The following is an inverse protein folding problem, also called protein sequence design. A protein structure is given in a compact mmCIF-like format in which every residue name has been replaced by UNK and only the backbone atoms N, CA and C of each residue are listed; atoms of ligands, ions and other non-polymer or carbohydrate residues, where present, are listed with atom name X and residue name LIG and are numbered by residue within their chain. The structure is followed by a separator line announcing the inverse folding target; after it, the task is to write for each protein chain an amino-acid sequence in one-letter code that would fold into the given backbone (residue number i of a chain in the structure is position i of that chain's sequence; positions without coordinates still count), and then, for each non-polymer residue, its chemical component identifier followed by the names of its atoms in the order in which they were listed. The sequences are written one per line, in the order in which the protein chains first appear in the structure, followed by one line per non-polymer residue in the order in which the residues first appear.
data_IF_187617293024
#
_entry.id   IF_187617293024
#
_cell.length_a   1.000
_cell.length_b   1.000
_cell.length_c   1.000
_cell.angle_alpha   90.00
_cell.angle_beta   90.00
_cell.angle_gamma   90.00
#
_symmetry.space_group_name_H-M   'P 1'
#
loop_
_entity.id
_entity.type
_entity.pdbx_description
1 polymer ?
#
# COMPACT_ATOMS: atom_id res chain seq x y z
N UNK A 1 10.77 -4.53 -5.92
CA UNK A 1 9.93 -3.50 -4.79
C UNK A 1 10.53 -2.37 -4.56
N UNK A 2 12.00 -2.84 -4.46
CA UNK A 2 12.83 -1.47 -4.03
C UNK A 2 12.41 -0.10 -5.58
N UNK A 3 12.05 -0.43 -6.46
CA UNK A 3 11.20 0.10 -7.67
C UNK A 3 10.17 1.29 -7.54
N UNK A 4 9.28 -0.05 -6.64
CA UNK A 4 7.87 0.90 -6.04
C UNK A 4 8.52 1.79 -4.76
N UNK A 5 9.23 1.55 -4.13
CA UNK A 5 9.64 2.38 -2.49
C UNK A 5 10.25 3.11 -3.26
N UNK A 6 11.34 3.58 -4.04
CA UNK A 6 11.31 4.90 -4.95
C UNK A 6 10.26 5.80 -5.28
N UNK A 7 9.75 5.08 -6.40
CA UNK A 7 8.43 5.95 -7.20
C UNK A 7 7.77 6.50 -6.08
N UNK A 8 6.99 5.71 -5.29
CA UNK A 8 6.11 6.26 -3.84
C UNK A 8 6.84 7.74 -3.30
N UNK A 9 8.18 6.89 -2.76
CA UNK A 9 9.12 8.32 -2.47
C UNK A 9 8.90 9.75 -2.87
N UNK A 10 9.39 9.22 -4.41
CA UNK A 10 9.39 10.08 -5.55
C UNK A 10 8.25 11.36 -5.44
N UNK A 11 7.39 10.42 -5.76
CA UNK A 11 5.75 10.98 -5.92
C UNK A 11 5.43 12.10 -4.57
N UNK A 12 5.79 11.55 -2.90
CA UNK A 12 5.11 12.45 -2.17
C UNK A 12 6.27 13.21 -2.25
N UNK A 13 7.74 13.00 -2.55
CA UNK A 13 8.55 14.34 -2.37
C UNK A 13 8.01 15.59 -3.29
N UNK A 14 7.82 14.97 -4.17
CA UNK A 14 6.93 15.92 -6.03
C UNK A 14 5.46 16.31 -5.77
N UNK A 15 4.87 15.92 -4.27
CA UNK A 15 3.80 16.02 -3.63
C UNK A 15 2.34 16.15 -4.79
N UNK A 16 2.94 14.77 -5.74
CA UNK A 16 1.96 13.97 -6.62
C UNK A 16 0.51 13.17 -5.36
N UNK A 17 1.19 12.75 -4.15
CA UNK A 17 0.38 12.05 -3.17
C UNK A 17 1.33 12.81 -1.75
N UNK A 18 -0.24 13.05 -0.94
CA UNK A 18 0.66 13.42 0.32
C UNK A 18 1.19 12.74 1.04
N UNK A 19 0.84 11.59 1.04
CA UNK A 19 0.87 10.03 2.01
C UNK A 19 0.70 8.92 1.04
N UNK A 20 1.58 7.73 1.52
CA UNK A 20 0.96 6.42 0.96
C UNK A 20 1.46 5.10 2.10
N UNK A 21 0.70 4.60 1.94
CA UNK A 21 1.46 3.10 2.68
C UNK A 21 1.20 1.55 1.90
N UNK A 22 1.78 0.82 1.80
CA UNK A 22 2.08 -0.55 1.32
C UNK A 22 1.04 -1.19 2.53
N UNK A 23 -0.60 -2.09 1.51
CA UNK A 23 -1.18 -2.89 2.44
C UNK A 23 -1.56 -3.88 1.99
N UNK A 24 -2.29 -4.79 2.36
CA UNK A 24 -3.11 -6.04 1.23
C UNK A 24 -2.11 -7.30 1.40
N UNK A 25 -2.18 -8.22 0.70
CA UNK A 25 -1.49 -9.42 0.73
C UNK A 25 0.15 -8.88 0.97
N UNK A 26 0.95 -8.37 -0.03
CA UNK A 26 2.11 -8.08 -0.02
C UNK A 26 2.50 -7.64 1.29
N UNK A 27 2.10 -6.32 2.10
CA UNK A 27 2.29 -5.80 3.21
C UNK A 27 2.32 -7.47 4.20
N UNK A 28 1.78 -8.32 4.08
CA UNK A 28 1.07 -9.48 5.28
C UNK A 28 2.69 -10.04 5.22
N UNK A 29 3.14 -10.18 3.96
CA UNK A 29 4.53 -11.08 3.84
C UNK A 29 5.29 -10.86 4.92
N UNK A 30 5.14 -9.41 5.04
CA UNK A 30 6.00 -9.02 6.18
C UNK A 30 6.29 -9.53 7.72
N UNK A 31 4.96 -10.39 7.75
CA UNK A 31 4.80 -10.74 9.05
C UNK A 31 3.91 -11.97 9.10
N UNK A 32 4.19 -13.11 8.11
CA UNK A 32 4.05 -14.23 7.41
C UNK A 32 4.66 -14.99 6.80
N UNK A 33 4.22 -16.02 5.93
CA UNK A 33 5.22 -17.18 5.22
C UNK A 33 4.55 -15.90 3.84
N UNK A 34 5.55 -16.53 2.89
CA UNK A 34 5.41 -15.67 1.39
C UNK A 34 3.70 -15.93 1.31
N UNK A 35 3.06 -15.27 1.00
CA UNK A 35 1.84 -15.65 -0.03
C UNK A 35 2.11 -15.27 -1.08
N UNK A 36 1.19 -16.20 -2.51
CA UNK A 36 1.79 -16.10 -3.89
C UNK A 36 0.07 -14.94 -3.76
N UNK A 37 0.52 -13.62 -3.82
CA UNK A 37 -0.15 -12.54 -4.21
C UNK A 37 0.57 -11.93 -5.88
N UNK A 38 -0.81 -11.74 -6.34
CA UNK A 38 0.29 -11.42 -7.81
C UNK A 38 0.18 -9.76 -7.43
N UNK A 39 -0.73 -8.65 -6.86
CA UNK A 39 -0.33 -7.24 -6.67
C UNK A 39 -0.07 -6.91 -5.58
N UNK A 40 0.77 -5.92 -5.83
CA UNK A 40 0.79 -4.68 -4.79
C UNK A 40 -0.12 -3.38 -4.71
N UNK A 41 -0.67 -3.37 -3.11
CA UNK A 41 -1.91 -2.87 -2.96
C UNK A 41 -1.19 -1.76 -2.14
N UNK A 42 -1.40 -0.70 -2.61
CA UNK A 42 -0.76 0.59 -1.49
C UNK A 42 -2.45 1.93 -1.51
N UNK A 43 -2.30 2.39 -0.10
CA UNK A 43 -3.00 2.99 0.86
C UNK A 43 -2.27 4.74 -0.11
N UNK A 44 -2.94 5.51 -0.60
CA UNK A 44 -2.83 6.58 -1.08
C UNK A 44 -3.68 7.76 -0.89
N UNK A 45 -3.37 9.15 -0.10
CA UNK A 45 -3.83 10.20 0.12
C UNK A 45 -3.15 11.44 -1.16
N UNK A 46 -4.13 11.76 -1.12
CA UNK A 46 -4.14 12.76 -2.19
C UNK A 46 -4.64 14.39 -1.89
N UNK A 47 -3.91 15.43 -1.61
CA UNK A 47 -4.41 16.67 -1.64
C UNK A 47 -4.39 17.63 -2.84
N UNK A 48 -5.61 18.24 -2.13
CA UNK A 48 -6.27 19.34 -3.48
C UNK A 48 -8.34 18.88 -3.20
N UNK A 49 -8.61 19.82 -4.08
CA UNK A 49 -10.01 20.11 -4.25
C UNK A 49 -10.89 19.16 -5.16
N UNK A 50 -12.22 18.16 -5.01
CA UNK A 50 -12.42 17.25 -5.54
C UNK A 50 -12.39 17.30 -7.11
N UNK A 51 -11.52 16.70 -7.54
CA UNK A 51 -11.41 16.16 -8.87
C UNK A 51 -12.59 15.31 -9.06
N UNK A 52 -13.02 14.95 -10.50
CA UNK A 52 -13.16 14.42 -10.91
C UNK A 52 -13.03 13.04 -10.99
N UNK A 53 -10.98 12.91 -11.59
CA UNK A 53 -10.19 12.12 -11.68
C UNK A 53 -9.33 12.76 -10.90
N UNK A 54 -9.03 11.75 -9.57
CA UNK A 54 -8.48 11.99 -8.18
C UNK A 54 -6.87 10.97 -8.62
N UNK A 55 -7.06 9.76 -9.59
CA UNK A 55 -5.78 9.07 -9.75
C UNK A 55 -5.50 9.91 -10.95
N UNK A 56 -5.69 10.60 -11.62
CA UNK A 56 -5.38 11.00 -12.99
C UNK A 56 -3.36 11.35 -13.03
N UNK A 57 -3.29 12.21 -12.11
CA UNK A 57 -1.75 12.94 -11.65
C UNK A 57 -1.07 11.51 -11.68
N UNK A 58 -1.50 10.72 -10.42
CA UNK A 58 -0.45 9.75 -10.51
C UNK A 58 -0.51 8.58 -11.58
N UNK A 59 -1.21 8.68 -12.33
CA UNK A 59 -0.98 7.97 -13.80
C UNK A 59 -0.44 8.36 -14.88
N UNK A 60 -0.34 9.71 -14.85
CA UNK A 60 0.25 11.26 -15.78
C UNK A 60 1.90 10.65 -15.35
N UNK A 61 1.99 11.08 -13.72
CA UNK A 61 3.72 10.54 -13.28
C UNK A 61 4.15 9.21 -13.65
N UNK A 62 2.79 8.05 -13.55
CA UNK A 62 3.89 6.52 -14.22
C UNK A 62 4.69 6.83 -15.87
N UNK A 63 3.38 6.88 -16.56
CA UNK A 63 2.83 7.26 -17.92
C UNK A 63 4.44 8.04 -18.67
N UNK A 64 4.95 8.97 -17.54
CA UNK A 64 5.96 10.10 -18.09
C UNK A 64 7.51 9.12 -17.72
N UNK A 65 7.05 8.47 -16.98
CA UNK A 65 8.61 7.34 -16.30
C UNK A 65 8.70 5.95 -16.98
N UNK A 66 7.67 5.72 -17.95
CA UNK A 66 7.56 4.62 -19.04
C UNK A 66 7.02 3.38 -18.25
N UNK A 67 6.02 3.59 -17.15
CA UNK A 67 5.54 3.13 -16.80
C UNK A 67 3.95 2.20 -17.10
N UNK A 68 3.63 1.48 -17.51
CA UNK A 68 1.88 0.99 -18.51
C UNK A 68 1.26 0.52 -17.22
N UNK A 69 -0.09 1.32 -17.86
CA UNK A 69 -1.02 0.65 -16.80
C UNK A 69 -1.51 -0.79 -17.45
N UNK A 70 -2.24 -1.68 -16.60
CA UNK A 70 -2.66 -3.19 -17.00
C UNK A 70 -3.71 -3.60 -16.27
N UNK A 71 -4.72 -3.38 -17.06
CA UNK A 71 -6.10 -3.32 -15.68
C UNK A 71 -5.80 -1.99 -15.35
N UNK A 72 -6.62 -2.32 -13.97
CA UNK A 72 -6.48 -1.56 -13.36
C UNK A 72 -4.67 -1.02 -12.21
N UNK A 73 -4.17 -1.79 -12.43
CA UNK A 73 -2.82 -1.44 -11.91
C UNK A 73 -1.84 -1.10 -13.00
N UNK A 74 -0.38 -0.67 -12.29
CA UNK A 74 0.41 -0.15 -13.16
C UNK A 74 1.46 -0.73 -12.83
N UNK A 75 2.22 -1.65 -14.03
CA UNK A 75 3.41 -2.31 -13.91
C UNK A 75 4.53 -1.64 -13.74
N UNK A 76 4.68 -1.46 -12.17
CA UNK A 76 6.48 -1.17 -11.91
C UNK A 76 7.32 -2.09 -11.21
N UNK A 77 8.40 -2.04 -12.05
CA UNK A 77 8.86 -3.47 -12.05
C UNK A 77 8.95 -5.09 -12.25
N UNK A 78 8.80 -5.74 -11.20
CA UNK A 78 8.15 -6.91 -10.96
C UNK A 78 6.46 -6.98 -10.60
N UNK A 79 6.37 -6.10 -10.03
CA UNK A 79 4.92 -5.81 -9.53
C UNK A 79 3.87 -5.30 -10.37
N UNK A 80 3.16 -5.59 -10.38
CA UNK A 80 1.79 -4.58 -10.96
C UNK A 80 0.94 -3.91 -9.19
N UNK A 81 1.00 -2.81 -9.80
CA UNK A 81 1.03 -2.35 -8.46
C UNK A 81 -0.60 -1.30 -8.66
N UNK A 82 -1.79 -1.78 -7.31
CA UNK A 82 -2.87 -0.78 -7.61
C UNK A 82 -2.98 0.66 -6.43
N UNK A 83 -3.09 1.31 -6.86
CA UNK A 83 -3.15 2.62 -6.00
C UNK A 83 -4.70 3.05 -5.56
N UNK A 84 -5.03 2.87 -4.36
CA UNK A 84 -6.42 2.84 -3.62
C UNK A 84 -6.21 4.22 -2.82
N UNK A 85 -7.53 5.13 -3.29
CA UNK A 85 -7.45 5.88 -2.38
C UNK A 85 -8.02 5.93 -0.86
N UNK A 86 -7.25 6.34 -0.18
CA UNK A 86 -8.51 6.87 1.61
C UNK A 86 -9.44 6.81 1.41
N UNK A 87 -10.29 5.95 2.16
CA UNK A 87 -11.59 6.07 1.93
C UNK A 87 -12.64 5.95 2.74
N UNK A 88 -11.71 6.15 3.74
CA UNK A 88 -12.66 5.72 5.61
C UNK A 88 -11.37 5.45 6.44
N UNK A 89 -12.12 6.32 8.11
CA UNK A 89 -10.97 6.85 9.29
C UNK A 89 -10.35 5.12 9.17
N UNK A 90 -10.30 4.51 8.90
CA UNK A 90 -9.55 2.90 9.32
C UNK A 90 -8.25 2.67 8.07
N UNK A 91 -8.59 3.33 6.68
CA UNK A 91 -7.56 3.18 6.02
C UNK A 91 -6.66 4.52 6.31
N UNK A 92 -6.88 5.73 6.87
CA UNK A 92 -6.37 6.80 6.96
C UNK A 92 -5.59 6.53 8.41
N UNK A 93 -6.20 5.77 9.37
CA UNK A 93 -5.50 5.69 10.60
C UNK A 93 -4.09 4.67 10.29
N UNK A 94 -4.46 3.90 9.03
CA UNK A 94 -3.73 2.66 9.38
C UNK A 94 -2.45 3.34 8.36
N UNK A 95 -2.46 4.45 7.39
CA UNK A 95 -2.17 4.97 6.41
C UNK A 95 -0.93 5.95 7.48
N UNK A 96 -1.17 6.60 8.26
CA UNK A 96 -0.85 7.86 9.33
C UNK A 96 0.20 6.65 10.08
N UNK A 97 -0.35 5.93 10.79
CA UNK A 97 0.22 4.69 11.62
C UNK A 97 1.28 3.58 11.04
N UNK A 98 1.40 3.71 9.20
CA UNK A 98 2.25 2.92 8.41
C UNK A 98 4.00 2.91 9.36
N UNK A 99 4.39 1.46 9.37
CA UNK A 99 5.84 1.80 9.89
C UNK A 99 6.58 2.02 8.46
N UNK A 100 8.00 1.74 8.87
CA UNK A 100 9.21 2.19 7.90
C UNK A 100 9.36 1.13 7.72
N UNK A 101 9.67 0.50 6.11
CA UNK A 101 10.75 -1.00 6.08
C UNK A 101 11.86 -0.38 5.37
N UNK A 102 12.89 -1.28 5.26
CA UNK A 102 14.27 -1.24 4.43
C UNK A 102 13.83 -1.81 3.15
N UNK A 103 13.44 -1.96 2.27
CA UNK A 103 14.37 -2.70 1.21
C UNK A 103 15.39 -1.90 0.19
N UNK A 104 16.17 -2.99 0.63
CA UNK A 104 17.39 -2.88 -0.55
C UNK A 104 17.90 -1.10 -0.03
N UNK A 105 18.03 -0.72 0.86
CA UNK A 105 18.43 0.71 1.06
C UNK A 105 17.42 1.59 1.24
N UNK A 106 15.92 1.55 0.76
CA UNK A 106 15.71 2.44 0.48
C UNK A 106 13.97 1.89 1.34
N UNK A 107 13.77 3.17 2.09
CA UNK A 107 12.55 3.39 2.98
C UNK A 107 11.10 2.98 2.01
N UNK A 108 10.38 1.95 2.50
CA UNK A 108 8.75 2.19 2.48
C UNK A 108 7.86 2.29 3.61
N UNK A 109 7.05 3.01 3.26
CA UNK A 109 5.81 2.80 4.30
C UNK A 109 4.73 1.81 4.61
N UNK A 110 4.91 0.96 5.37
CA UNK A 110 4.00 -0.26 5.72
C UNK A 110 3.15 -0.11 6.55
N UNK A 111 2.12 -0.74 6.30
CA UNK A 111 0.63 -0.62 6.84
C UNK A 111 1.00 -2.14 7.90
N UNK A 112 0.75 -1.61 9.70
CA UNK A 112 1.21 -2.33 10.70
C UNK A 112 0.27 -3.80 10.58
N UNK A 113 0.65 -4.78 11.54
CA UNK A 113 -0.09 -6.16 11.35
C UNK A 113 -1.52 -5.89 11.71
N UNK A 114 -1.58 -5.22 12.77
CA UNK A 114 -3.16 -5.36 13.48
C UNK A 114 -3.84 -4.44 12.56
N UNK A 115 -3.46 -3.06 11.81
CA UNK A 115 -4.47 -2.77 10.71
C UNK A 115 -4.92 -3.75 9.57
N UNK A 116 -3.76 -4.17 8.91
CA UNK A 116 -4.37 -5.67 8.05
C UNK A 116 -5.20 -6.47 8.47
N UNK A 117 -4.64 -7.07 10.12
CA UNK A 117 -6.58 -8.02 10.19
C UNK A 117 -7.78 -7.08 10.75
N UNK A 118 -7.88 -5.40 10.84
CA UNK A 118 -9.05 -5.16 10.94
C UNK A 118 -9.68 -4.64 9.99
N UNK A 119 -8.19 -4.29 8.49
CA UNK A 119 -9.54 -4.42 7.43
C UNK A 119 -9.90 -5.47 7.02
N UNK A 120 -8.75 -6.92 7.24
CA UNK A 120 -9.39 -7.48 6.36
C UNK A 120 -10.90 -8.11 6.77
N UNK A 121 -11.18 -7.88 8.44
CA UNK A 121 -12.37 -8.26 8.84
C UNK A 121 -13.59 -7.02 8.62
N UNK A 122 -12.98 -5.89 8.08
CA UNK A 122 -13.66 -4.82 7.90
C UNK A 122 -14.39 -5.54 6.41
N UNK A 123 -14.09 -6.01 5.48
CA UNK A 123 -14.45 -6.19 4.52
C UNK A 123 -15.25 -8.02 4.23
N UNK A 124 -15.03 -8.40 5.64
CA UNK A 124 -15.99 -9.73 5.79
C UNK A 124 -14.78 -10.74 4.89
N UNK A 125 -14.03 -10.66 4.53
CA UNK A 125 -12.74 -11.33 4.23
C UNK A 125 -12.38 -12.56 5.26
N UNK A 126 -13.00 -12.89 6.21
CA UNK A 126 -12.78 -13.43 7.23
C UNK A 126 -12.40 -14.97 6.66
N UNK A 127 -10.63 -14.89 6.32
CA UNK A 127 -9.54 -15.84 6.63
C UNK A 127 -8.65 -15.65 7.34
N UNK A 128 -8.97 -15.47 8.89
CA UNK A 128 -7.59 -15.17 9.44
C UNK A 128 -6.81 -16.47 9.54
N UNK A 129 -5.41 -16.39 9.04
CA UNK A 129 -4.92 -17.35 9.37
C UNK A 129 -4.19 -17.29 10.96
N UNK A 130 -3.68 -18.52 10.58
CA UNK A 130 -3.64 -19.23 12.35
C UNK A 130 -2.16 -17.83 12.93
N UNK A 131 -1.33 -17.12 12.16
CA UNK A 131 -0.27 -16.39 12.56
C UNK A 131 -0.90 -15.41 12.73
N UNK A 132 -2.14 -14.28 12.93
CA UNK A 132 -2.58 -13.23 12.50
C UNK A 132 -3.20 -13.32 14.14
N UNK A 133 -3.35 -14.40 14.26
CA UNK A 133 -3.95 -14.90 16.05
C UNK A 133 -2.65 -14.37 17.01
N UNK A 134 -1.31 -14.93 16.69
CA UNK A 134 -0.03 -14.68 17.50
C UNK A 134 0.22 -13.35 17.81
N UNK A 135 -0.59 -12.19 17.38
CA UNK A 135 -0.10 -10.87 17.21
C UNK A 135 -0.92 -10.13 18.00
N UNK A 136 -2.11 -10.64 17.95
CA UNK A 136 -3.03 -9.87 18.89
C UNK A 136 -3.11 -10.29 20.60
N UNK A 137 -2.09 -11.40 20.68
CA UNK A 137 -1.86 -11.55 22.28
C UNK A 137 -0.65 -10.40 22.73
N UNK A 138 -0.93 -9.33 22.92
CA UNK A 138 -0.01 -8.70 24.22
C UNK A 138 0.88 -9.88 24.65
N UNK A 139 2.47 -9.45 24.75
CA UNK A 139 3.02 -10.51 25.29
C UNK A 139 2.86 -11.47 26.40
N UNK A 140 3.32 -12.74 26.14
CA UNK A 140 3.60 -13.51 27.60
C UNK A 140 4.80 -12.79 28.36
#
# INVERSE_FOLDING_TARGET
MQELARLLNEMCEKQIIANYALFGAVAQMRYTEPVATLDADVLVAVEGEARFDVLGPISEFCSLRGYHPKGEAIEVGAWPVQFILVFSQLTKEAMEKAETADFEGVPLRVVRAVHLAVMALSVGRAKISSASWLYLTPGV
#
